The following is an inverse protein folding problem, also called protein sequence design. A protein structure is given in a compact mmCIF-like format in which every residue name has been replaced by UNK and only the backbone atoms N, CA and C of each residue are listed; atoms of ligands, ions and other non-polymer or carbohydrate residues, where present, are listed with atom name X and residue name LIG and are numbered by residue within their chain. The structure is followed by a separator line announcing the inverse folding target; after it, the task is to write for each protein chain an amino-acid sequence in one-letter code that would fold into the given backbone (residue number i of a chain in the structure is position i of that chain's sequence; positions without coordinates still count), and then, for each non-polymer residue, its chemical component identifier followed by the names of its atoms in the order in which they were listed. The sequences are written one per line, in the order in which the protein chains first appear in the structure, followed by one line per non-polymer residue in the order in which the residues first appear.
data_IF_497539983133
#
_entry.id   IF_497539983133
#
_cell.length_a   1.000
_cell.length_b   1.000
_cell.length_c   1.000
_cell.angle_alpha   90.00
_cell.angle_beta   90.00
_cell.angle_gamma   90.00
#
_symmetry.space_group_name_H-M   'P 1'
#
loop_
_entity.id
_entity.type
_entity.pdbx_description
1 polymer ?
#
# COMPACT_ATOMS: atom_id res chain seq x y z
N UNK A 1 16.23 2.12 6.06
CA UNK A 1 15.16 1.94 6.54
C UNK A 1 14.36 3.34 6.16
N UNK A 2 12.89 2.87 5.62
CA UNK A 2 12.33 3.97 4.81
C UNK A 2 11.19 3.65 5.73
N UNK A 3 10.60 4.94 5.46
CA UNK A 3 8.88 5.04 6.01
C UNK A 3 8.06 5.89 4.82
N UNK A 4 7.15 5.06 4.17
CA UNK A 4 6.43 5.12 3.33
C UNK A 4 4.96 5.72 4.15
N UNK A 5 4.82 7.12 3.49
CA UNK A 5 3.30 7.77 3.99
C UNK A 5 2.30 7.58 2.32
N UNK A 6 1.17 7.06 3.00
CA UNK A 6 0.62 6.76 1.71
C UNK A 6 -0.53 7.50 1.87
N UNK A 7 -0.34 8.66 2.16
CA UNK A 7 -1.89 9.71 3.18
C UNK A 7 -1.84 11.15 2.46
N UNK A 8 -3.24 11.72 1.91
CA UNK A 8 -2.99 12.47 1.33
C UNK A 8 -3.52 13.68 2.15
N UNK A 9 -2.55 13.98 2.80
CA UNK A 9 -2.31 15.24 3.94
C UNK A 9 -1.15 16.03 3.93
N UNK A 10 -0.78 16.96 3.17
CA UNK A 10 0.79 17.50 2.82
C UNK A 10 1.49 18.05 3.76
N UNK A 11 0.42 18.81 4.74
CA UNK A 11 0.88 19.37 6.22
C UNK A 11 1.64 18.72 6.97
N UNK A 12 0.68 17.58 7.11
CA UNK A 12 1.13 16.72 8.07
C UNK A 12 2.35 16.07 7.84
N UNK A 13 2.22 15.53 6.54
CA UNK A 13 3.88 14.69 5.69
C UNK A 13 4.81 15.30 6.18
N UNK A 14 4.78 16.57 5.33
CA UNK A 14 5.94 17.76 5.91
C UNK A 14 6.18 17.70 7.29
N UNK A 15 5.60 17.56 8.54
CA UNK A 15 6.23 17.36 9.56
C UNK A 15 7.12 15.84 10.23
N UNK A 16 5.95 14.42 9.23
CA UNK A 16 6.00 13.71 9.46
C UNK A 16 7.82 13.28 8.77
N UNK A 17 8.06 14.12 7.97
CA UNK A 17 9.01 13.67 6.74
C UNK A 17 10.40 14.72 7.65
N UNK A 18 10.31 15.86 8.61
CA UNK A 18 11.52 16.36 9.62
C UNK A 18 11.63 15.66 10.48
N UNK A 19 10.55 14.86 10.87
CA UNK A 19 10.97 13.92 12.08
C UNK A 19 11.94 12.28 11.65
N UNK A 20 11.49 12.10 10.58
CA UNK A 20 11.86 10.93 9.89
C UNK A 20 13.27 11.62 9.62
N UNK A 21 13.42 12.13 8.82
CA UNK A 21 14.85 12.78 8.58
C UNK A 21 15.79 13.16 9.62
N UNK A 22 15.77 13.86 10.88
CA UNK A 22 15.87 13.58 12.40
C UNK A 22 16.15 12.48 13.11
N UNK A 23 15.73 11.59 12.56
CA UNK A 23 15.80 10.25 13.31
C UNK A 23 16.45 8.91 12.02
N UNK A 24 17.00 9.86 10.71
CA UNK A 24 18.09 9.11 10.25
C UNK A 24 17.08 7.94 8.99
N UNK A 25 15.96 8.37 9.11
CA UNK A 25 15.12 7.59 8.17
C UNK A 25 15.26 8.25 6.79
N UNK A 26 15.01 7.61 5.67
CA UNK A 26 14.20 7.83 4.45
C UNK A 26 12.78 7.94 4.74
N UNK A 27 12.17 8.73 3.73
CA UNK A 27 10.98 9.00 4.14
C UNK A 27 10.35 9.30 2.82
N UNK A 28 9.33 8.61 2.12
CA UNK A 28 8.71 8.92 0.95
C UNK A 28 7.41 8.95 1.10
N UNK A 29 6.89 10.42 0.72
CA UNK A 29 5.16 10.30 0.76
C UNK A 29 4.45 10.35 -0.93
N UNK A 30 3.62 9.05 -0.90
CA UNK A 30 2.90 8.98 -1.92
C UNK A 30 1.73 9.19 -1.48
N UNK A 31 0.76 10.39 -2.10
CA UNK A 31 -0.32 10.34 -1.71
C UNK A 31 -1.31 9.49 -2.57
N UNK A 32 -2.07 8.62 -2.12
CA UNK A 32 -2.46 7.70 -3.18
C UNK A 32 -3.95 7.51 -2.56
N UNK A 33 -5.20 7.34 -3.23
CA UNK A 33 -6.40 6.99 -3.20
C UNK A 33 -6.64 5.70 -2.16
N UNK A 34 -7.75 6.39 -1.60
CA UNK A 34 -8.47 5.26 -0.52
C UNK A 34 -8.89 3.99 -1.21
N UNK A 35 -9.71 3.86 -1.97
CA UNK A 35 -9.98 2.65 -2.55
C UNK A 35 -10.10 2.33 -3.86
N UNK A 36 -9.87 3.48 -4.89
CA UNK A 36 -9.65 3.73 -6.56
C UNK A 36 -8.33 3.28 -6.60
N UNK A 37 -7.51 2.38 -5.84
CA UNK A 37 -6.19 2.45 -6.32
C UNK A 37 -5.77 1.92 -8.33
N UNK A 38 -4.78 2.25 -8.79
CA UNK A 38 -4.74 2.07 -10.06
C UNK A 38 -3.40 1.33 -10.38
N UNK A 39 -3.23 0.63 -11.65
CA UNK A 39 -2.12 -0.11 -12.12
C UNK A 39 -0.80 1.46 -11.85
N UNK A 40 -0.92 2.35 -11.81
CA UNK A 40 0.81 2.99 -11.82
C UNK A 40 0.83 3.52 -10.35
N UNK A 41 -0.54 3.45 -9.46
CA UNK A 41 -0.03 3.25 -7.54
C UNK A 41 0.91 2.44 -7.56
N UNK A 42 0.22 0.48 -7.90
CA UNK A 42 0.70 -0.71 -7.73
C UNK A 42 2.54 -0.72 -8.14
N UNK A 43 2.37 0.00 -9.51
CA UNK A 43 3.77 -0.17 -10.15
C UNK A 43 4.84 0.91 -8.92
N UNK A 44 4.00 2.00 -8.72
CA UNK A 44 5.42 2.72 -8.15
C UNK A 44 5.62 1.99 -6.45
N UNK A 45 4.48 1.41 -5.94
CA UNK A 45 4.43 0.34 -4.94
C UNK A 45 5.79 -0.16 -5.21
N UNK A 46 5.46 -1.29 -6.09
CA UNK A 46 6.37 -1.99 -6.55
C UNK A 46 7.52 -1.50 -6.80
N UNK A 47 8.07 -0.54 -7.10
CA UNK A 47 9.14 -0.09 -7.33
C UNK A 47 9.95 0.52 -6.18
N UNK A 48 8.94 1.23 -5.34
CA UNK A 48 9.95 1.33 -3.71
C UNK A 48 9.96 -0.07 -2.94
N UNK A 49 9.18 -0.96 -2.83
CA UNK A 49 9.64 -2.15 -2.24
C UNK A 49 10.48 -2.93 -2.39
N UNK A 50 10.65 -3.22 -3.89
CA UNK A 50 12.05 -3.69 -4.66
C UNK A 50 13.06 -3.18 -4.26
N UNK A 51 13.24 -2.03 -4.77
CA UNK A 51 14.41 -1.15 -4.62
C UNK A 51 15.03 -1.60 -3.34
N UNK A 52 16.84 -1.81 -3.80
CA UNK A 52 17.20 -2.35 -2.74
C UNK A 52 17.65 -1.36 -1.32
N UNK A 53 18.03 0.02 -1.86
CA UNK A 53 18.15 1.52 -1.14
C UNK A 53 17.18 1.90 -0.30
N UNK A 54 15.74 0.68 -0.17
CA UNK A 54 14.69 0.93 0.48
C UNK A 54 14.84 -0.18 1.85
N UNK A 55 15.54 -0.95 2.20
CA UNK A 55 15.60 -1.99 3.22
C UNK A 55 14.97 -2.41 3.93
N UNK A 56 14.67 -1.76 5.27
CA UNK A 56 13.47 -2.39 5.86
C UNK A 56 12.55 -0.71 5.60
N UNK A 57 11.27 -1.27 4.93
CA UNK A 57 9.87 -0.60 5.02
C UNK A 57 9.46 -0.58 6.36
N UNK A 58 8.36 0.43 6.57
CA UNK A 58 7.43 0.22 7.70
C UNK A 58 6.76 1.73 6.77
N UNK A 59 5.82 1.20 5.95
CA UNK A 59 4.62 2.03 5.54
C UNK A 59 2.84 2.38 6.29
N UNK A 60 2.78 3.85 6.29
CA UNK A 60 1.53 4.12 7.01
C UNK A 60 0.75 4.79 6.21
N UNK A 61 -0.77 4.93 6.23
CA UNK A 61 -1.98 5.61 5.82
C UNK A 61 -2.86 6.02 6.99
N UNK A 62 -4.09 6.68 7.50
CA UNK A 62 -4.78 6.97 8.43
C UNK A 62 -5.02 6.02 9.46
N UNK A 63 -5.41 4.66 8.80
CA UNK A 63 -6.70 3.77 9.61
C UNK A 63 -5.88 2.28 8.69
N UNK A 64 -4.57 1.80 8.52
CA UNK A 64 -3.90 0.98 7.58
C UNK A 64 -5.12 0.37 6.74
N UNK A 65 -6.52 1.07 6.49
CA UNK A 65 -7.13 0.65 5.37
C UNK A 65 -6.32 0.28 3.77
N UNK A 66 -5.83 1.41 3.26
CA UNK A 66 -5.02 1.63 2.05
C UNK A 66 -3.77 0.54 1.84
N UNK A 67 -3.11 0.30 3.18
CA UNK A 67 -1.92 -0.02 3.34
C UNK A 67 -2.17 -1.62 3.10
N UNK A 68 -3.12 -2.51 3.28
CA UNK A 68 -3.64 -3.96 3.46
C UNK A 68 -4.24 -3.88 2.13
N UNK A 69 -5.28 -2.84 1.80
CA UNK A 69 -5.41 -3.26 -0.38
C UNK A 69 -4.36 -3.18 -1.00
N UNK A 70 -3.39 -2.23 -1.05
CA UNK A 70 -1.78 -1.72 -1.93
C UNK A 70 -1.22 -3.45 -1.59
N UNK A 71 -0.97 -3.82 -0.68
CA UNK A 71 -0.09 -4.91 -0.33
C UNK A 71 -1.00 -6.07 -0.42
N UNK A 72 -2.07 -6.45 -0.79
CA UNK A 72 -2.73 -7.69 -1.38
C UNK A 72 -3.05 -7.56 -2.97
N UNK A 73 -3.14 -6.30 -3.58
CA UNK A 73 -2.77 -6.45 -4.61
C UNK A 73 -1.59 -6.42 -4.84
N UNK A 74 -0.31 -5.76 -4.65
CA UNK A 74 0.95 -6.26 -5.02
C UNK A 74 1.18 -7.98 -4.37
N UNK A 75 0.82 -8.51 -3.66
CA UNK A 75 0.66 -10.64 -3.41
C UNK A 75 0.71 -10.75 -4.78
N UNK A 76 -0.73 -10.13 -4.79
CA UNK A 76 -1.37 -11.36 -5.99
C UNK A 76 -0.53 -10.55 -7.70
N UNK A 77 -0.55 -9.15 -7.91
CA UNK A 77 -0.27 -8.72 -8.93
C UNK A 77 1.24 -8.85 -9.58
N UNK A 78 1.98 -9.19 -8.74
CA UNK A 78 3.38 -8.82 -8.68
C UNK A 78 4.42 -10.06 -8.01
N UNK A 79 3.73 -11.30 -7.22
CA UNK A 79 4.25 -12.20 -6.48
C UNK A 79 3.30 -13.54 -6.89
N UNK A 80 2.15 -13.34 -7.30
CA UNK A 80 1.64 -14.19 -8.54
C UNK A 80 1.07 -14.94 -7.12
N UNK A 81 0.42 -14.77 -5.94
CA UNK A 81 -0.17 -15.14 -5.06
C UNK A 81 -1.53 -15.26 -5.34
N UNK A 82 -2.38 -16.52 -4.78
CA UNK A 82 -3.33 -16.45 -5.14
C UNK A 82 -4.32 -15.37 -3.71
N UNK A 83 -5.80 -15.36 -4.14
CA UNK A 83 -6.29 -14.54 -3.39
C UNK A 83 -6.50 -14.88 -2.49
N UNK A 84 -6.59 -16.09 -1.74
CA UNK A 84 -6.92 -16.62 -0.48
C UNK A 84 -5.25 -16.32 0.74
N UNK A 85 -4.22 -16.63 -0.23
CA UNK A 85 -2.78 -16.49 0.38
C UNK A 85 -2.62 -15.13 0.45
N UNK A 86 -3.17 -14.05 -0.06
CA UNK A 86 -2.79 -12.63 0.53
C UNK A 86 -4.09 -12.35 1.84
N UNK A 87 -5.41 -12.52 1.62
CA UNK A 87 -6.25 -12.21 2.64
C UNK A 87 -5.75 -13.20 4.19
N UNK A 88 -4.99 -14.15 3.56
CA UNK A 88 -4.65 -15.06 4.99
C UNK A 88 -3.17 -14.51 5.59
N UNK A 89 -2.71 -13.43 4.94
CA UNK A 89 -1.78 -12.72 5.38
C UNK A 89 -2.13 -11.65 6.19
N UNK A 90 -3.03 -10.68 4.96
CA UNK A 90 -3.95 -9.82 6.09
C UNK A 90 -4.58 -9.64 7.46
N UNK A 91 -4.99 -11.02 7.48
CA UNK A 91 -5.98 -11.71 8.82
C UNK A 91 -4.93 -12.06 9.73
N UNK A 92 -3.93 -12.59 9.56
CA UNK A 92 -2.33 -12.62 10.50
C UNK A 92 -1.94 -11.29 10.76
N UNK A 93 -1.94 -10.20 10.38
CA UNK A 93 -1.57 -9.10 10.16
C UNK A 93 -2.61 -8.54 10.96
N UNK A 94 -3.58 -8.63 11.63
CA UNK A 94 -5.05 -7.75 12.90
C UNK A 94 -5.81 -7.64 11.72
N UNK A 95 -5.88 -7.54 10.47
CA UNK A 95 -7.25 -7.36 9.81
C UNK A 95 -8.66 -7.95 10.13
N UNK A 96 -9.70 -7.53 10.05
CA UNK A 96 -10.89 -7.86 10.55
C UNK A 96 -11.69 -7.86 9.11
N UNK A 97 -12.90 -9.05 9.35
CA UNK A 97 -13.57 -9.82 8.24
C UNK A 97 -14.48 -8.35 7.82
N UNK A 98 -14.64 -6.92 8.18
CA UNK A 98 -14.99 -5.84 7.54
C UNK A 98 -14.06 -5.11 6.57
N UNK A 99 -12.78 -5.19 7.28
CA UNK A 99 -11.65 -4.79 6.23
C UNK A 99 -11.90 -5.90 5.15
N UNK A 100 -11.70 -6.82 4.98
CA UNK A 100 -11.61 -7.67 4.29
C UNK A 100 -12.59 -7.69 3.33
N UNK A 101 -13.86 -7.79 3.41
CA UNK A 101 -14.79 -7.47 2.73
C UNK A 101 -15.11 -6.00 1.67
N UNK A 102 -14.39 -5.22 2.01
CA UNK A 102 -14.08 -3.51 1.78
C UNK A 102 -12.74 -4.05 0.40
N UNK A 103 -11.68 -4.80 0.91
CA UNK A 103 -10.48 -5.15 0.33
C UNK A 103 -10.93 -5.78 -0.54
N UNK A 104 -11.58 -6.78 -0.64
CA UNK A 104 -12.26 -7.55 -1.66
C UNK A 104 -13.14 -6.90 -2.92
N UNK A 105 -14.25 -5.76 -2.44
CA UNK A 105 -14.94 -5.45 -3.05
C UNK A 105 -13.48 -4.39 -4.23
N UNK A 106 -12.64 -3.85 -3.41
CA UNK A 106 -11.84 -3.00 -4.00
C UNK A 106 -10.71 -3.28 -5.09
N UNK A 107 -9.97 -5.04 -4.58
CA UNK A 107 -9.53 -5.78 -5.54
C UNK A 107 -10.18 -6.01 -6.84
N UNK A 108 -11.67 -6.05 -6.93
CA UNK A 108 -12.65 -6.77 -7.88
C UNK A 108 -12.33 -5.48 -8.97
N UNK A 109 -13.00 -4.45 -8.31
CA UNK A 109 -13.05 -2.82 -9.09
C UNK A 109 -11.79 -2.78 -9.71
N UNK A 110 -10.43 -3.06 -9.09
CA UNK A 110 -9.11 -2.36 -9.83
C UNK A 110 -8.87 -3.73 -10.93
N UNK A 111 -9.07 -4.89 -10.64
CA UNK A 111 -9.17 -5.75 -11.73
C UNK A 111 -10.15 -5.49 -13.06
N UNK A 112 -11.11 -5.13 -12.63
CA UNK A 112 -12.18 -4.48 -13.66
C UNK A 112 -11.78 -3.76 -14.22
N UNK A 113 -11.67 -2.35 -13.68
CA UNK A 113 -10.83 -1.16 -14.45
C UNK A 113 -9.58 -1.72 -14.98
N UNK A 114 -8.55 -2.19 -14.99
CA UNK A 114 -7.41 -2.86 -15.11
C UNK A 114 -7.43 -3.20 -16.74
N UNK A 115 -8.53 -4.07 -16.83
CA UNK A 115 -8.51 -5.19 -17.88
C UNK A 115 -10.10 -4.43 -18.71
N UNK A 116 -10.41 -3.19 -18.20
CA UNK A 116 -10.94 -2.19 -19.37
C UNK A 116 -9.76 -1.61 -20.20
N UNK A 117 -8.51 -1.50 -19.56
CA UNK A 117 -7.11 -0.48 -19.92
C UNK A 117 -6.32 -1.37 -20.78
N UNK A 118 -6.51 -2.40 -21.54
CA UNK A 118 -5.47 -3.26 -22.00
C UNK A 118 -6.39 -3.31 -23.08
#
# INVERSE_FOLDING_TARGET
KTVLNIRSDPERAAVQAANARAAGLHYIHAPWPAYELEPEHLAEFARIVEAPETGKLVFHCRSATRVGLIWMLYRIVHQGWTREQAEAELRAAGYDDDAMATFEFCADDFFERSSMQG
#
